data_IF_476277186715
#
_entry.id   IF_476277186715
#
_cell.length_a   1.000
_cell.length_b   1.000
_cell.length_c   1.000
_cell.angle_alpha   90.00
_cell.angle_beta   90.00
_cell.angle_gamma   90.00
#
_symmetry.space_group_name_H-M   'P 1'
#
loop_
_entity.id
_entity.type
_entity.pdbx_description
1 polymer ?
#
# COMPACT_ATOMS: atom_id res chain seq x y z
N UNK A 1 41.82 -48.99 -24.08
CA UNK A 1 41.23 -48.35 -24.72
C UNK A 1 41.77 -47.16 -23.35
N UNK A 2 42.61 -45.94 -23.90
CA UNK A 2 43.31 -45.28 -23.07
C UNK A 2 42.21 -44.02 -22.66
N UNK A 3 41.58 -43.52 -21.82
CA UNK A 3 40.98 -42.12 -22.34
C UNK A 3 41.89 -41.31 -22.17
N UNK A 4 41.43 -40.14 -22.38
CA UNK A 4 42.28 -38.66 -22.40
C UNK A 4 42.48 -38.35 -21.24
N UNK A 5 43.71 -37.72 -21.09
CA UNK A 5 44.10 -37.01 -19.33
C UNK A 5 42.88 -36.17 -19.15
N UNK A 6 42.34 -35.88 -17.55
CA UNK A 6 41.68 -35.38 -17.52
C UNK A 6 42.29 -34.54 -16.13
N UNK A 7 41.69 -33.82 -15.30
CA UNK A 7 42.46 -32.78 -14.17
C UNK A 7 41.29 -33.39 -13.28
N UNK A 8 41.21 -33.00 -11.89
CA UNK A 8 40.73 -33.43 -10.77
C UNK A 8 39.23 -32.79 -10.84
N UNK A 9 38.75 -31.68 -11.42
CA UNK A 9 37.14 -31.82 -11.99
C UNK A 9 36.98 -31.97 -12.95
N UNK A 10 38.00 -33.20 -13.81
CA UNK A 10 36.89 -34.12 -14.67
C UNK A 10 37.06 -33.38 -16.07
N UNK A 11 37.68 -32.31 -15.93
CA UNK A 11 37.94 -31.88 -17.60
C UNK A 11 39.47 -31.98 -18.60
N UNK A 12 39.21 -32.55 -19.43
CA UNK A 12 40.01 -32.53 -19.83
C UNK A 12 41.51 -31.67 -20.59
N UNK A 13 42.34 -32.31 -19.88
CA UNK A 13 43.46 -31.83 -20.04
C UNK A 13 44.34 -30.97 -21.43
N UNK A 14 44.09 -30.08 -21.44
CA UNK A 14 44.55 -29.78 -23.14
C UNK A 14 45.91 -28.56 -22.41
N UNK A 15 46.84 -28.56 -24.20
CA UNK A 15 46.46 -28.96 -25.15
C UNK A 15 46.96 -31.25 -24.72
N UNK A 16 46.41 -31.43 -25.68
CA UNK A 16 46.95 -33.24 -25.70
C UNK A 16 48.56 -33.10 -25.76
N UNK A 17 49.17 -34.29 -25.57
CA UNK A 17 50.52 -35.41 -25.54
C UNK A 17 50.58 -35.08 -26.59
N UNK A 18 51.81 -34.55 -27.19
CA UNK A 18 51.63 -35.09 -28.95
C UNK A 18 51.27 -33.74 -29.85
N UNK A 19 50.09 -32.82 -29.35
CA UNK A 19 49.76 -31.60 -29.89
C UNK A 19 50.41 -30.78 -30.48
N UNK A 20 49.66 -30.36 -31.89
CA UNK A 20 50.81 -29.45 -32.26
C UNK A 20 51.51 -28.35 -32.15
N UNK A 21 52.59 -27.69 -32.01
CA UNK A 21 53.16 -26.86 -31.26
C UNK A 21 53.20 -25.87 -31.48
N UNK A 22 53.16 -25.10 -30.68
CA UNK A 22 53.58 -23.34 -31.50
C UNK A 22 54.80 -22.80 -31.17
N UNK A 23 55.18 -22.01 -32.04
CA UNK A 23 54.22 -21.49 -33.51
C UNK A 23 54.19 -22.42 -34.54
N UNK A 24 53.11 -22.13 -35.52
CA UNK A 24 52.83 -23.06 -36.67
C UNK A 24 52.59 -22.28 -37.35
N UNK A 25 52.77 -22.64 -38.92
CA UNK A 25 52.12 -21.58 -40.48
C UNK A 25 51.65 -22.43 -40.63
N UNK A 26 50.39 -21.78 -41.55
CA UNK A 26 49.34 -22.10 -41.97
C UNK A 26 48.84 -21.34 -43.71
N UNK A 27 49.11 -22.18 -44.33
CA UNK A 27 48.85 -21.48 -45.86
C UNK A 27 47.14 -21.25 -45.56
N UNK A 28 46.87 -20.01 -46.01
CA UNK A 28 45.41 -19.80 -46.20
C UNK A 28 45.24 -19.64 -47.82
N UNK A 29 43.75 -19.46 -48.27
CA UNK A 29 43.38 -19.43 -49.31
C UNK A 29 42.97 -18.26 -49.33
N UNK A 30 43.46 -17.23 -50.72
CA UNK A 30 43.05 -15.96 -50.55
C UNK A 30 41.88 -15.74 -51.51
N UNK A 31 40.45 -15.31 -50.83
CA UNK A 31 39.62 -14.88 -51.49
C UNK A 31 39.36 -13.45 -52.55
N UNK A 32 39.90 -12.86 -51.68
CA UNK A 32 40.41 -11.47 -52.54
C UNK A 32 41.45 -10.71 -50.97
N UNK A 33 41.61 -9.33 -51.76
CA UNK A 33 42.72 -8.53 -51.01
C UNK A 33 42.39 -8.49 -49.38
N UNK A 34 41.20 -8.89 -48.82
CA UNK A 34 40.89 -8.78 -47.42
C UNK A 34 40.43 -9.59 -47.17
N UNK A 35 40.16 -10.70 -47.67
CA UNK A 35 39.74 -11.94 -46.95
C UNK A 35 40.35 -13.30 -47.07
N UNK A 36 40.59 -14.06 -46.44
CA UNK A 36 41.20 -14.87 -46.30
C UNK A 36 40.80 -16.22 -45.57
N UNK A 37 40.74 -17.03 -46.04
CA UNK A 37 40.06 -18.59 -45.33
C UNK A 37 41.34 -19.57 -45.76
N UNK A 38 41.80 -20.02 -44.47
CA UNK A 38 42.77 -21.35 -43.60
C UNK A 38 41.61 -22.66 -42.71
N UNK A 39 41.78 -23.81 -43.14
CA UNK A 39 41.15 -24.96 -42.30
C UNK A 39 42.32 -25.51 -41.62
N UNK A 40 42.02 -26.30 -40.48
CA UNK A 40 43.46 -27.10 -40.02
C UNK A 40 42.99 -28.38 -39.84
N UNK A 41 43.61 -29.39 -40.13
CA UNK A 41 43.29 -30.88 -39.95
C UNK A 41 43.55 -31.43 -38.35
N UNK A 42 44.09 -30.59 -37.62
CA UNK A 42 44.47 -30.60 -36.46
C UNK A 42 44.09 -29.35 -34.90
N UNK A 43 42.98 -29.34 -34.26
CA UNK A 43 43.07 -28.11 -33.18
C UNK A 43 43.84 -28.97 -32.19
N UNK A 44 44.29 -30.04 -32.15
CA UNK A 44 44.91 -30.83 -30.27
C UNK A 44 45.83 -29.08 -29.59
N UNK A 45 46.16 -28.57 -30.27
CA UNK A 45 47.38 -27.16 -29.49
C UNK A 45 46.09 -26.38 -29.07
N UNK A 46 44.52 -26.01 -29.09
CA UNK A 46 44.19 -25.21 -28.67
C UNK A 46 43.42 -25.12 -27.67
N UNK A 47 43.46 -24.45 -26.73
CA UNK A 47 43.53 -23.88 -25.14
C UNK A 47 42.80 -23.02 -24.69
N UNK A 48 41.33 -22.85 -25.69
CA UNK A 48 40.33 -21.78 -25.88
C UNK A 48 39.94 -21.18 -23.85
N UNK A 49 40.47 -22.33 -23.24
CA UNK A 49 39.85 -22.02 -22.13
C UNK A 49 40.36 -21.10 -21.16
N UNK A 50 42.02 -21.34 -21.11
CA UNK A 50 42.74 -20.36 -20.52
C UNK A 50 44.07 -19.52 -21.09
N UNK A 51 43.95 -19.45 -22.61
CA UNK A 51 44.60 -18.84 -23.58
C UNK A 51 43.99 -18.25 -24.68
N UNK A 52 44.56 -17.09 -24.93
CA UNK A 52 44.35 -16.06 -26.06
C UNK A 52 45.34 -16.55 -27.01
N UNK A 53 44.98 -16.65 -28.37
CA UNK A 53 46.25 -17.29 -29.67
C UNK A 53 45.73 -15.77 -30.90
N UNK A 54 47.02 -15.89 -31.11
CA UNK A 54 46.74 -14.38 -31.63
C UNK A 54 47.08 -15.04 -33.71
N UNK A 55 47.30 -14.45 -34.51
CA UNK A 55 47.40 -14.62 -35.56
C UNK A 55 48.25 -13.35 -36.42
N UNK A 56 49.61 -13.74 -37.17
CA UNK A 56 50.23 -13.16 -38.17
C UNK A 56 50.18 -13.61 -39.43
N UNK A 57 49.96 -12.61 -40.08
CA UNK A 57 49.67 -12.84 -41.54
C UNK A 57 50.87 -12.41 -42.44
N UNK A 58 51.12 -12.69 -43.40
CA UNK A 58 52.50 -12.76 -44.41
C UNK A 58 51.75 -13.21 -45.87
N UNK A 59 52.57 -12.90 -46.69
CA UNK A 59 52.36 -12.41 -48.41
C UNK A 59 53.83 -13.00 -48.69
N UNK A 60 54.93 -12.94 -48.08
CA UNK A 60 56.14 -13.59 -48.64
C UNK A 60 56.73 -14.65 -47.76
N UNK A 61 55.94 -14.96 -46.84
CA UNK A 61 56.31 -16.15 -45.65
C UNK A 61 57.61 -15.65 -45.55
N UNK A 62 58.20 -14.42 -45.16
CA UNK A 62 59.27 -14.08 -44.49
C UNK A 62 59.22 -13.11 -42.97
N UNK A 63 58.30 -12.32 -43.81
CA UNK A 63 58.04 -10.84 -42.86
C UNK A 63 56.10 -10.99 -42.59
N UNK A 64 56.13 -11.17 -40.85
CA UNK A 64 54.82 -11.32 -40.73
C UNK A 64 54.40 -10.32 -40.15
N UNK A 65 53.27 -9.43 -40.21
CA UNK A 65 52.06 -9.01 -39.68
C UNK A 65 50.76 -8.76 -39.04
N UNK A 66 50.64 -8.07 -38.11
CA UNK A 66 49.12 -8.19 -37.72
C UNK A 66 48.30 -7.20 -37.89
N UNK A 67 47.44 -6.72 -36.56
CA UNK A 67 46.90 -5.61 -37.07
C UNK A 67 47.69 -4.33 -37.84
N UNK A 68 46.41 -3.64 -38.41
CA UNK A 68 47.39 -2.86 -39.53
C UNK A 68 49.12 -2.77 -40.13
N UNK A 69 49.55 -4.24 -40.26
CA UNK A 69 51.11 -3.57 -40.62
C UNK A 69 51.92 -3.85 -39.29
N UNK A 70 51.22 -4.14 -38.46
CA UNK A 70 52.26 -3.92 -37.20
C UNK A 70 52.55 -5.52 -36.30
N UNK A 71 53.34 -5.20 -35.23
CA UNK A 71 53.71 -6.49 -34.63
C UNK A 71 53.04 -6.56 -33.72
N UNK A 72 51.48 -6.57 -33.34
CA UNK A 72 50.59 -6.78 -32.96
C UNK A 72 49.51 -7.64 -33.79
N UNK A 73 49.82 -8.94 -33.01
CA UNK A 73 49.02 -10.52 -33.21
C UNK A 73 47.26 -10.18 -33.60
N UNK A 74 46.89 -10.11 -34.43
CA UNK A 74 45.20 -10.50 -34.82
C UNK A 74 44.82 -11.54 -33.85
N UNK A 75 43.83 -11.32 -33.04
CA UNK A 75 43.15 -12.05 -31.90
C UNK A 75 42.23 -12.90 -32.86
N UNK A 76 42.12 -14.28 -31.90
CA UNK A 76 41.46 -15.51 -32.48
C UNK A 76 40.08 -15.50 -31.66
N UNK A 77 39.30 -14.78 -32.84
CA UNK A 77 37.63 -15.29 -32.13
C UNK A 77 37.54 -16.83 -32.19
N UNK A 78 37.19 -17.42 -31.18
CA UNK A 78 36.78 -18.94 -31.28
C UNK A 78 35.25 -19.40 -31.35
N UNK A 79 34.68 -19.86 -32.47
CA UNK A 79 32.98 -20.24 -32.05
C UNK A 79 33.57 -21.80 -31.94
N UNK A 80 33.33 -22.55 -30.89
CA UNK A 80 33.04 -23.86 -31.39
C UNK A 80 31.35 -24.32 -31.27
N UNK A 81 31.41 -25.40 -31.97
CA UNK A 81 29.69 -25.83 -32.32
C UNK A 81 29.52 -27.29 -31.89
N UNK A 82 30.39 -28.13 -31.29
CA UNK A 82 30.15 -29.31 -30.91
C UNK A 82 32.11 -29.50 -30.66
N UNK A 83 31.88 -30.66 -29.30
CA UNK A 83 33.27 -31.03 -28.77
C UNK A 83 32.95 -30.75 -26.83
N UNK A 84 33.82 -31.85 -26.48
CA UNK A 84 33.49 -32.46 -25.15
C UNK A 84 34.97 -31.08 -24.26
N UNK A 85 35.58 -30.22 -25.28
CA UNK A 85 35.83 -28.93 -24.71
C UNK A 85 35.45 -27.63 -24.11
N UNK A 86 33.76 -27.83 -24.38
CA UNK A 86 33.14 -26.97 -23.63
C UNK A 86 31.59 -27.59 -23.27
N UNK A 87 31.40 -28.65 -23.32
CA UNK A 87 30.80 -28.87 -21.79
C UNK A 87 30.66 -28.50 -20.56
N UNK A 88 30.86 -27.42 -20.60
CA UNK A 88 29.45 -26.66 -19.89
C UNK A 88 28.51 -27.42 -19.02
N UNK A 89 28.66 -28.73 -18.86
CA UNK A 89 27.37 -28.83 -17.73
C UNK A 89 28.12 -27.97 -16.66
N UNK A 90 27.08 -27.16 -16.39
CA UNK A 90 27.15 -26.87 -15.07
C UNK A 90 27.11 -28.01 -14.27
N UNK A 91 27.96 -28.95 -13.92
CA UNK A 91 28.73 -29.67 -13.16
C UNK A 91 28.82 -29.13 -11.72
N UNK A 92 27.66 -28.60 -11.25
CA UNK A 92 27.86 -28.28 -9.68
C UNK A 92 28.33 -29.01 -8.94
N UNK A 93 29.07 -29.18 -8.54
CA UNK A 93 30.18 -30.04 -7.83
C UNK A 93 28.73 -30.16 -6.56
N UNK A 94 28.00 -30.56 -7.12
CA UNK A 94 26.71 -31.40 -6.01
C UNK A 94 26.89 -32.75 -5.36
N UNK A 95 28.44 -33.14 -5.40
CA UNK A 95 28.81 -34.11 -4.50
C UNK A 95 30.05 -33.73 -3.63
N UNK A 96 30.03 -32.03 -3.13
CA UNK A 96 30.42 -31.01 -2.48
C UNK A 96 29.40 -31.11 -1.24
N UNK A 97 30.08 -31.16 -0.11
CA UNK A 97 29.38 -31.57 0.95
C UNK A 97 28.39 -30.37 1.67
N UNK A 98 28.51 -29.27 0.76
CA UNK A 98 27.86 -27.90 1.13
C UNK A 98 27.00 -28.30 0.37
N UNK A 99 26.49 -28.55 -0.58
CA UNK A 99 25.31 -28.52 -1.45
C UNK A 99 24.33 -29.14 -1.38
N UNK A 100 24.65 -29.79 0.35
CA UNK A 100 23.99 -30.58 1.14
C UNK A 100 23.22 -29.70 2.26
N UNK A 101 24.23 -28.74 2.43
CA UNK A 101 23.91 -27.87 3.51
C UNK A 101 23.23 -26.04 3.47
N UNK A 102 24.04 -26.11 2.35
CA UNK A 102 23.66 -24.87 1.48
C UNK A 102 21.75 -24.49 1.52
N UNK A 103 21.00 -25.79 1.19
CA UNK A 103 19.46 -25.21 0.71
C UNK A 103 18.97 -25.26 2.11
N UNK A 104 18.86 -26.71 2.87
CA UNK A 104 18.12 -26.06 4.57
C UNK A 104 18.27 -25.03 4.95
N UNK A 105 20.10 -24.79 4.83
CA UNK A 105 19.91 -23.82 5.92
C UNK A 105 19.28 -21.89 5.31
N UNK A 106 19.22 -22.00 3.95
CA UNK A 106 18.48 -21.16 3.07
C UNK A 106 16.93 -21.18 3.65
N UNK A 107 16.29 -21.92 3.44
CA UNK A 107 14.79 -22.30 3.51
C UNK A 107 14.57 -22.59 4.64
N UNK A 108 15.57 -22.89 5.87
CA UNK A 108 15.60 -22.18 7.39
C UNK A 108 15.20 -20.50 7.84
N UNK A 109 15.97 -20.16 7.21
CA UNK A 109 16.22 -18.55 7.39
C UNK A 109 15.09 -17.87 6.74
N UNK A 110 14.59 -18.16 5.75
CA UNK A 110 13.50 -17.80 4.87
C UNK A 110 12.09 -18.13 5.56
N UNK A 111 11.82 -19.25 6.20
CA UNK A 111 11.00 -19.86 7.05
C UNK A 111 10.87 -18.44 8.24
N UNK A 112 12.08 -18.67 9.06
CA UNK A 112 11.83 -17.56 10.10
C UNK A 112 11.61 -16.61 9.59
N UNK A 113 12.03 -15.74 8.75
CA UNK A 113 12.05 -14.32 7.76
C UNK A 113 10.44 -14.30 8.04
N UNK A 114 9.35 -15.03 7.49
CA UNK A 114 8.21 -15.45 6.61
C UNK A 114 7.52 -15.33 7.82
N UNK A 115 8.00 -16.39 8.83
CA UNK A 115 7.37 -16.29 10.38
C UNK A 115 7.19 -15.20 10.94
N UNK A 116 8.36 -14.82 11.29
CA UNK A 116 8.60 -13.33 11.67
C UNK A 116 7.50 -12.18 11.43
N UNK A 117 6.96 -12.18 10.70
CA UNK A 117 6.52 -10.92 9.30
C UNK A 117 5.27 -11.44 9.86
N UNK A 118 4.50 -12.32 9.60
CA UNK A 118 3.10 -13.11 9.88
C UNK A 118 2.76 -12.90 11.27
N UNK A 119 3.72 -13.33 12.48
CA UNK A 119 3.79 -13.32 13.87
C UNK A 119 3.47 -11.70 14.05
N UNK A 120 4.26 -10.93 13.43
CA UNK A 120 4.27 -9.55 13.68
C UNK A 120 3.06 -8.33 13.35
N UNK A 121 2.22 -8.84 11.95
CA UNK A 121 0.82 -8.50 11.36
C UNK A 121 -0.48 -9.25 12.31
N UNK A 122 -0.09 -10.04 12.96
CA UNK A 122 -1.17 -10.55 13.61
C UNK A 122 -0.64 -10.36 15.01
N UNK A 123 0.09 -10.01 15.67
CA UNK A 123 0.04 -9.14 17.11
C UNK A 123 -0.31 -7.70 17.10
N UNK A 124 0.18 -7.03 16.20
CA UNK A 124 -0.11 -5.78 15.92
C UNK A 124 -2.13 -5.73 15.94
N UNK A 125 -2.54 -6.55 15.01
CA UNK A 125 -4.01 -6.50 14.69
C UNK A 125 -4.56 -7.10 15.88
N UNK A 126 -4.28 -7.92 16.55
CA UNK A 126 -5.07 -8.43 18.02
C UNK A 126 -4.35 -7.75 18.78
N UNK A 127 -3.57 -6.83 19.30
CA UNK A 127 -3.50 -5.42 20.20
C UNK A 127 -4.80 -4.69 20.07
N UNK A 128 -4.94 -4.28 18.74
CA UNK A 128 -5.99 -3.05 18.05
C UNK A 128 -7.27 -3.82 18.82
N UNK A 129 -7.09 -5.13 18.03
CA UNK A 129 -8.93 -5.84 18.31
C UNK A 129 -9.26 -5.57 19.93
N UNK A 130 -8.38 -5.58 20.38
CA UNK A 130 -8.28 -6.00 22.37
C UNK A 130 -8.99 -4.50 22.77
N UNK A 131 -8.12 -3.12 22.21
CA UNK A 131 -8.58 -2.49 22.90
C UNK A 131 -10.14 -1.43 22.05
N UNK A 132 -10.20 -1.90 20.61
CA UNK A 132 -11.84 -1.77 20.49
C UNK A 132 -12.82 -2.39 21.50
N UNK A 133 -12.43 -3.77 21.77
CA UNK A 133 -13.36 -4.39 22.87
C UNK A 133 -13.31 -3.45 23.98
N UNK A 134 -12.57 -3.37 24.66
CA UNK A 134 -12.53 -2.38 25.89
C UNK A 134 -13.09 -0.81 25.69
N UNK A 135 -12.95 -0.15 24.72
CA UNK A 135 -13.40 0.53 24.08
C UNK A 135 -14.94 0.74 24.14
N UNK A 136 -15.93 -0.49 23.20
CA UNK A 136 -16.88 -0.72 23.51
C UNK A 136 -17.50 -0.74 24.80
N UNK A 137 -16.78 -1.24 25.61
CA UNK A 137 -17.25 -1.57 26.78
C UNK A 137 -17.60 -0.61 27.59
N UNK A 138 -16.41 0.12 27.31
CA UNK A 138 -16.56 1.72 28.61
C UNK A 138 -17.44 2.55 27.88
N UNK A 139 -17.29 2.35 26.45
CA UNK A 139 -18.91 3.31 25.89
C UNK A 139 -20.66 2.55 26.29
N UNK A 140 -20.44 1.40 26.58
CA UNK A 140 -21.82 0.74 26.37
C UNK A 140 -22.08 1.34 28.29
N UNK A 141 -20.83 0.99 29.19
CA UNK A 141 -21.12 1.32 30.65
C UNK A 141 -21.65 2.83 30.50
N UNK A 142 -20.51 3.52 29.89
CA UNK A 142 -21.53 4.82 30.16
C UNK A 142 -22.49 5.42 29.38
N UNK A 143 -23.19 4.49 28.32
CA UNK A 143 -24.80 4.87 27.98
C UNK A 143 -25.74 4.12 29.11
N UNK A 144 -25.32 3.14 29.41
CA UNK A 144 -26.36 2.49 30.71
C UNK A 144 -26.12 3.74 31.81
N UNK A 145 -25.20 4.17 32.32
CA UNK A 145 -25.54 5.24 33.02
C UNK A 145 -26.15 6.18 32.72
N UNK A 146 -25.75 7.19 31.25
CA UNK A 146 -26.98 7.96 31.25
C UNK A 146 -28.15 7.78 31.09
N UNK A 147 -28.73 6.54 30.56
CA UNK A 147 -30.00 5.55 30.17
C UNK A 147 -30.51 5.96 31.60
N UNK A 148 -29.82 5.57 32.68
CA UNK A 148 -30.48 5.23 34.40
C UNK A 148 -30.61 6.72 34.68
N UNK A 149 -29.76 7.61 34.70
CA UNK A 149 -29.63 9.41 35.00
C UNK A 149 -31.08 9.76 34.53
N UNK A 150 -31.57 9.92 33.00
CA UNK A 150 -32.96 9.90 32.46
C UNK A 150 -33.62 9.52 32.68
N UNK A 151 -34.00 7.97 33.02
CA UNK A 151 -35.09 7.38 33.25
C UNK A 151 -35.59 7.43 35.31
N UNK A 152 -34.22 8.12 35.82
CA UNK A 152 -35.09 8.95 37.25
C UNK A 152 -35.41 10.20 37.25
N UNK A 153 -34.86 11.01 36.29
CA UNK A 153 -35.40 12.47 35.77
C UNK A 153 -36.70 12.44 35.54
N UNK A 154 -36.97 11.20 34.66
CA UNK A 154 -38.40 11.12 34.11
C UNK A 154 -39.29 10.39 35.61
N UNK A 155 -39.28 9.86 35.97
CA UNK A 155 -39.62 9.71 36.97
C UNK A 155 -40.18 10.87 38.03
N UNK A 156 -39.19 11.35 38.50
CA UNK A 156 -39.31 12.55 39.24
C UNK A 156 -39.90 13.65 38.37
N UNK A 157 -40.14 14.03 37.10
CA UNK A 157 -41.01 14.59 36.22
C UNK A 157 -42.55 14.20 36.80
N UNK A 158 -42.64 12.98 36.41
CA UNK A 158 -44.20 12.11 36.54
C UNK A 158 -44.50 12.81 37.79
N UNK A 159 -43.78 11.81 38.74
CA UNK A 159 -44.16 12.40 40.48
C UNK A 159 -44.59 13.93 40.78
N UNK A 160 -43.77 15.08 39.79
CA UNK A 160 -43.94 16.40 40.25
C UNK A 160 -45.42 16.70 39.12
N UNK A 161 -45.53 16.01 38.00
CA UNK A 161 -46.65 16.51 37.12
C UNK A 161 -47.72 15.55 37.81
N UNK A 162 -47.95 14.63 38.35
CA UNK A 162 -49.10 13.72 39.22
C UNK A 162 -49.44 14.67 40.50
N UNK A 163 -48.41 15.17 41.49
CA UNK A 163 -48.69 15.99 42.32
C UNK A 163 -49.89 17.24 42.29
N UNK A 164 -48.58 17.88 41.10
CA UNK A 164 -49.50 19.63 40.36
C UNK A 164 -51.02 19.39 39.67
N UNK A 165 -51.45 18.04 39.08
CA UNK A 165 -52.52 17.73 38.72
C UNK A 165 -53.68 17.78 39.73
N UNK A 166 -53.38 16.90 41.11
CA UNK A 166 -54.20 17.38 42.26
C UNK A 166 -55.02 18.64 42.43
N UNK A 167 -54.20 19.67 42.12
CA UNK A 167 -54.20 21.01 42.28
C UNK A 167 -54.96 22.04 41.09
N UNK A 168 -54.97 21.47 40.25
CA UNK A 168 -56.28 22.20 39.09
C UNK A 168 -57.52 22.50 39.34
N UNK A 169 -57.39 23.95 40.04
CA UNK A 169 -59.23 24.02 39.43
C UNK A 169 -59.59 24.47 38.06
N UNK A 170 -60.57 24.01 37.74
CA UNK A 170 -61.17 24.18 36.67
C UNK A 170 -60.41 25.90 36.12
N UNK A 171 -60.01 25.43 35.38
CA UNK A 171 -59.99 26.74 34.63
C UNK A 171 -61.16 27.69 33.63
N UNK A 172 -61.95 28.56 34.72
CA UNK A 172 -63.15 29.08 33.99
C UNK A 172 -62.44 29.80 32.63
N UNK A 173 -63.10 29.91 31.39
CA UNK A 173 -62.69 30.63 30.13
C UNK A 173 -63.38 31.95 30.46
N UNK A 174 -62.27 32.88 30.88
CA UNK A 174 -62.49 34.62 31.16
C UNK A 174 -61.97 34.88 29.67
N UNK A 175 -62.69 35.23 28.90
CA UNK A 175 -62.91 35.85 27.66
C UNK A 175 -62.02 37.61 27.44
N UNK A 176 -60.96 37.77 28.57
CA UNK A 176 -60.60 39.13 28.16
C UNK A 176 -59.60 39.25 29.30
N UNK A 177 -58.98 38.64 28.40
CA UNK A 177 -56.84 38.80 29.44
C UNK A 177 -56.12 38.71 27.79
N UNK A 178 -55.56 39.81 27.37
CA UNK A 178 -54.20 40.12 26.26
C UNK A 178 -53.22 38.72 26.32
N UNK A 179 -53.01 38.53 25.39
CA UNK A 179 -51.81 37.53 25.59
C UNK A 179 -50.63 37.96 25.47
N UNK A 180 -50.11 37.90 26.42
CA UNK A 180 -48.44 38.14 26.58
C UNK A 180 -48.22 36.66 26.81
N UNK A 181 -47.19 36.28 26.01
CA UNK A 181 -46.13 35.12 26.60
C UNK A 181 -46.90 33.83 26.60
N UNK A 182 -47.68 33.49 25.30
CA UNK A 182 -47.09 32.19 25.00
C UNK A 182 -46.33 31.68 23.40
N UNK A 183 -45.51 30.42 24.05
CA UNK A 183 -44.32 30.72 22.92
C UNK A 183 -45.08 29.86 22.12
N UNK A 184 -45.07 30.46 20.67
CA UNK A 184 -46.06 29.39 19.61
C UNK A 184 -44.93 28.59 19.19
N UNK A 185 -45.46 27.38 19.18
CA UNK A 185 -45.05 26.63 18.83
C UNK A 185 -44.71 26.31 17.33
N UNK A 186 -43.67 26.34 16.80
CA UNK A 186 -42.97 26.47 14.95
C UNK A 186 -42.80 24.63 14.65
N UNK A 187 -42.56 23.83 15.53
CA UNK A 187 -42.58 22.40 15.65
C UNK A 187 -42.62 21.93 14.37
N UNK A 188 -44.35 21.71 13.91
CA UNK A 188 -45.01 21.77 13.06
C UNK A 188 -44.95 22.13 11.64
N UNK A 189 -44.42 23.19 11.57
CA UNK A 189 -44.64 24.28 10.59
C UNK A 189 -42.74 23.25 9.71
N UNK A 190 -42.99 23.46 8.31
CA UNK A 190 -42.34 22.86 7.21
C UNK A 190 -41.05 23.97 6.88
N UNK A 191 -39.59 23.83 6.62
CA UNK A 191 -38.65 24.84 6.01
C UNK A 191 -39.34 25.47 5.18
N UNK A 192 -39.87 24.96 4.29
CA UNK A 192 -39.78 25.08 2.98
C UNK A 192 -41.20 25.46 2.56
N UNK A 193 -42.33 25.33 3.73
CA UNK A 193 -43.59 25.89 3.42
C UNK A 193 -43.78 27.44 2.81
N UNK A 194 -45.08 27.84 2.20
CA UNK A 194 -45.20 28.57 1.73
C UNK A 194 -45.55 29.86 3.22
N UNK A 195 -45.93 29.04 4.12
CA UNK A 195 -46.05 30.07 5.57
C UNK A 195 -44.82 30.46 6.22
N UNK A 196 -43.49 29.68 5.62
CA UNK A 196 -41.98 29.79 5.81
C UNK A 196 -41.81 31.08 5.37
N UNK A 197 -41.66 31.03 4.10
CA UNK A 197 -41.21 31.49 2.83
C UNK A 197 -41.98 33.04 3.02
N UNK A 198 -42.92 33.16 3.16
CA UNK A 198 -44.09 34.88 3.15
C UNK A 198 -44.01 35.29 4.40
N UNK A 199 -43.25 35.17 5.66
CA UNK A 199 -43.39 35.54 6.85
C UNK A 199 -42.02 35.90 7.40
N UNK A 200 -41.68 37.72 7.77
CA UNK A 200 -40.76 37.94 8.35
C UNK A 200 -40.81 37.92 9.52
N UNK A 201 -39.50 37.47 9.84
CA UNK A 201 -39.45 36.50 11.15
C UNK A 201 -38.49 37.68 12.35
N UNK A 202 -38.32 38.64 11.91
CA UNK A 202 -37.43 40.05 12.26
C UNK A 202 -35.89 39.41 12.25
N UNK A 203 -35.10 39.87 12.82
CA UNK A 203 -33.31 39.92 12.65
C UNK A 203 -32.79 38.77 13.45
N UNK A 204 -33.37 38.02 14.03
CA UNK A 204 -32.93 36.75 14.54
C UNK A 204 -32.99 35.29 13.60
N UNK A 205 -34.06 35.79 12.96
CA UNK A 205 -34.50 34.92 11.37
C UNK A 205 -35.65 33.84 12.29
N UNK A 206 -35.71 32.52 11.37
CA UNK A 206 -36.71 32.16 12.00
C UNK A 206 -36.77 31.32 12.98
N UNK A 207 -37.93 30.93 13.86
CA UNK A 207 -37.86 30.12 15.08
C UNK A 207 -36.87 29.24 14.97
N UNK A 208 -36.43 29.13 16.03
CA UNK A 208 -35.39 27.67 16.29
C UNK A 208 -35.73 26.54 16.69
N UNK A 209 -36.96 26.15 16.81
CA UNK A 209 -38.22 25.49 16.94
C UNK A 209 -38.87 24.74 14.90
N UNK A 210 -38.42 25.53 14.51
CA UNK A 210 -38.72 25.37 13.04
C UNK A 210 -38.51 24.16 12.52
N UNK A 211 -39.38 23.63 11.49
CA UNK A 211 -38.87 22.37 11.02
C UNK A 211 -38.37 21.16 11.46
N UNK A 212 -38.78 20.83 12.99
CA UNK A 212 -38.07 19.62 13.77
C UNK A 212 -38.73 18.16 13.44
N UNK A 213 -40.07 18.79 13.21
CA UNK A 213 -41.23 17.47 12.61
C UNK A 213 -40.43 16.90 11.44
N UNK A 214 -40.15 17.71 10.58
CA UNK A 214 -39.16 17.07 9.40
C UNK A 214 -37.90 16.27 9.68
N UNK A 215 -37.50 16.23 10.56
CA UNK A 215 -36.58 15.82 11.01
C UNK A 215 -36.99 14.39 12.47
N UNK A 216 -38.47 14.33 12.67
CA UNK A 216 -38.75 13.52 12.72
C UNK A 216 -39.25 13.81 14.75
N UNK A 217 -38.79 14.52 15.02
CA UNK A 217 -38.92 15.20 16.14
C UNK A 217 -39.96 16.07 16.83
N UNK A 218 -41.17 15.32 17.47
CA UNK A 218 -42.49 16.32 17.40
C UNK A 218 -42.91 16.67 18.44
N UNK A 219 -42.04 17.10 19.49
CA UNK A 219 -41.77 17.92 20.68
C UNK A 219 -40.20 18.33 20.83
N UNK A 220 -40.68 19.65 20.71
CA UNK A 220 -39.26 20.11 20.54
C UNK A 220 -38.13 20.25 22.07
N UNK A 221 -37.14 19.79 22.05
CA UNK A 221 -36.04 19.54 23.05
C UNK A 221 -35.63 20.47 23.73
N UNK A 222 -36.05 20.77 25.33
CA UNK A 222 -35.54 22.06 26.28
C UNK A 222 -34.35 23.00 25.44
N UNK A 223 -33.90 22.89 24.91
CA UNK A 223 -32.74 23.29 24.47
C UNK A 223 -32.88 24.50 23.47
N UNK A 224 -33.74 23.89 22.71
CA UNK A 224 -34.68 24.72 21.33
C UNK A 224 -35.32 25.73 21.94
N UNK A 225 -36.38 25.10 23.19
CA UNK A 225 -37.36 25.83 23.45
C UNK A 225 -36.70 27.19 23.90
N UNK A 226 -34.84 27.09 24.46
CA UNK A 226 -34.64 27.84 25.69
C UNK A 226 -34.02 28.83 24.50
N UNK A 227 -33.81 28.29 23.30
CA UNK A 227 -32.78 29.04 22.59
C UNK A 227 -34.02 30.53 21.59
N UNK A 228 -35.63 29.47 21.24
CA UNK A 228 -36.45 30.19 20.28
C UNK A 228 -37.15 31.32 21.59
N UNK A 229 -37.04 31.05 23.19
CA UNK A 229 -37.29 32.12 23.99
C UNK A 229 -36.24 33.08 24.01
N UNK A 230 -34.90 33.13 23.85
CA UNK A 230 -33.91 33.80 23.65
C UNK A 230 -34.06 35.10 22.19
N UNK A 231 -34.77 34.30 21.65
CA UNK A 231 -34.67 35.04 20.24
C UNK A 231 -35.92 35.66 20.33
N UNK A 232 -37.24 35.25 21.27
CA UNK A 232 -38.30 36.24 21.24
C UNK A 232 -37.93 37.10 21.78
N UNK A 233 -37.34 37.08 23.18
CA UNK A 233 -36.72 38.07 24.06
C UNK A 233 -36.19 39.48 22.99
N UNK A 234 -34.67 38.76 22.40
CA UNK A 234 -34.16 39.87 21.60
C UNK A 234 -35.23 40.38 20.45
N UNK A 235 -36.28 39.99 19.45
CA UNK A 235 -36.63 40.34 18.61
C UNK A 235 -37.62 41.74 19.15
N UNK A 236 -37.93 41.45 20.19
CA UNK A 236 -39.25 42.09 21.45
C UNK A 236 -38.28 43.37 21.65
N UNK A 237 -36.90 43.21 22.42
CA UNK A 237 -36.25 44.64 22.71
C UNK A 237 -35.66 45.55 21.26
N UNK A 238 -35.70 45.15 20.42
CA UNK A 238 -35.37 45.47 19.02
C UNK A 238 -36.77 46.62 18.70
N UNK A 239 -37.55 45.50 18.64
CA UNK A 239 -38.82 46.58 17.96
C UNK A 239 -39.48 47.28 18.98
N UNK A 240 -38.91 47.27 20.23
CA UNK A 240 -39.06 48.80 21.31
C UNK A 240 -38.43 49.45 20.88
N UNK A 241 -37.17 48.96 20.63
CA UNK A 241 -36.14 49.98 20.35
C UNK A 241 -36.29 50.80 19.29
N UNK A 242 -37.25 49.79 18.13
CA UNK A 242 -37.49 51.22 16.39
C UNK A 242 -38.43 51.85 16.79
N UNK A 243 -39.65 51.81 17.54
CA UNK A 243 -40.24 52.26 18.43
C UNK A 243 -40.18 53.29 19.02
N UNK A 244 -39.30 53.80 19.27
CA UNK A 244 -38.43 54.31 19.97
C UNK A 244 -37.63 55.97 19.64
N UNK A 245 -37.93 55.56 18.26
CA UNK A 245 -37.28 56.52 17.57
C UNK A 245 -37.90 56.93 16.04
#
# INVERSE_FOLDING_TARGET
>A
ESGLPRDDRGYIIWPLEGSTQLPFFVKATVINSQNAIFSLNDYSWLNSRLKWYGIFASNDGVNFAGIDGNNESVRLDVIIEEGEQFVNYLRFQLSAWQAWLIPPIVVGFLTLIISGIVYKLWNDRYEKNKEAEHMKLLIQQRDHRQVQQLNTINRLIQRHYEQNSQQLVPVIEDESIPSDGSVIDYSLVALDSDEATGQEWGPTGPPASMGLAQHGIYQPPKEILELQMRQNKVNKWLEQKKILQ
#
